data_IF_384308863626
#
_entry.id   IF_384308863626
#
_cell.length_a   1.000
_cell.length_b   1.000
_cell.length_c   1.000
_cell.angle_alpha   90.00
_cell.angle_beta   90.00
_cell.angle_gamma   90.00
#
_symmetry.space_group_name_H-M   'P 1'
#
loop_
_entity.id
_entity.type
_entity.pdbx_description
1 polymer ?
#
# COMPACT_ATOMS: atom_id res chain seq x y z
N UNK A 1 -0.04 6.93 25.82
CA UNK A 1 -0.48 5.73 25.57
C UNK A 1 -0.51 4.49 24.79
N UNK A 2 -1.65 5.35 23.95
CA UNK A 2 -1.93 4.24 22.87
C UNK A 2 -1.11 3.39 21.85
N UNK A 3 -0.06 4.31 21.40
CA UNK A 3 1.40 3.40 20.90
C UNK A 3 1.87 2.76 21.28
N UNK A 4 2.00 2.95 22.35
CA UNK A 4 2.90 1.59 22.99
C UNK A 4 2.20 0.43 23.62
N UNK A 5 0.67 0.42 23.60
CA UNK A 5 -0.29 -0.41 23.94
C UNK A 5 -0.57 -1.44 22.77
N UNK A 6 -0.61 -0.74 21.82
CA UNK A 6 -0.38 -1.22 20.07
C UNK A 6 0.69 -2.02 19.78
N UNK A 7 1.76 -1.58 20.08
CA UNK A 7 3.16 -2.22 19.93
C UNK A 7 3.12 -3.32 21.01
N UNK A 8 2.21 -3.14 22.16
CA UNK A 8 2.68 -4.68 23.51
C UNK A 8 1.86 -5.33 22.78
N UNK A 9 0.27 -5.16 22.53
CA UNK A 9 -1.09 -5.85 21.46
C UNK A 9 -1.37 -5.66 20.05
N UNK A 10 -0.67 -6.78 19.40
CA UNK A 10 -1.22 -6.23 18.22
C UNK A 10 -2.59 -5.81 17.36
N UNK A 11 -3.58 -6.88 18.13
CA UNK A 11 -4.68 -7.10 18.35
C UNK A 11 -5.34 -5.98 18.19
N UNK A 12 -4.95 -4.59 18.33
CA UNK A 12 -5.28 -2.65 18.89
C UNK A 12 -4.93 -2.45 18.04
N UNK A 13 -4.75 -3.04 16.73
CA UNK A 13 -4.82 -1.94 15.40
C UNK A 13 -5.49 -2.93 14.48
N UNK A 14 -6.11 -1.99 13.23
CA UNK A 14 -6.59 -2.29 12.22
C UNK A 14 -6.30 -2.67 11.28
N UNK A 15 -5.30 -1.73 10.93
CA UNK A 15 -4.58 -1.12 9.61
C UNK A 15 -3.30 -1.02 9.61
N UNK A 16 -2.87 -1.26 8.68
CA UNK A 16 -1.23 -1.89 8.58
C UNK A 16 -0.86 -1.12 7.11
N UNK A 17 0.49 -0.57 7.63
CA UNK A 17 1.36 0.71 6.24
C UNK A 17 1.63 -0.92 5.18
N UNK A 18 1.35 -0.86 4.13
CA UNK A 18 1.59 -1.73 3.13
C UNK A 18 2.08 -0.85 1.73
N UNK A 19 2.93 -1.52 0.82
CA UNK A 19 3.72 -0.78 -0.45
C UNK A 19 2.07 -1.34 -1.45
N UNK A 20 2.58 -0.80 -2.28
CA UNK A 20 1.11 -1.25 -3.57
C UNK A 20 2.04 -0.97 -4.78
N UNK A 21 2.12 -2.29 -5.74
CA UNK A 21 2.67 -2.19 -7.18
C UNK A 21 1.32 -2.03 -7.93
N UNK A 22 0.82 -0.74 -8.23
CA UNK A 22 -0.38 -0.65 -8.94
C UNK A 22 0.35 -1.52 -10.90
N UNK A 23 -0.17 -2.33 -11.04
CA UNK A 23 0.07 -3.37 -12.45
C UNK A 23 -0.54 -2.45 -14.01
N UNK A 24 -1.66 -1.15 -13.56
CA UNK A 24 -1.41 -0.56 -15.04
C UNK A 24 -2.30 0.87 -14.60
N UNK A 25 -2.50 1.93 -15.50
CA UNK A 25 -2.96 3.26 -15.25
C UNK A 25 -1.88 4.13 -14.82
N UNK A 26 -2.70 5.43 -14.06
CA UNK A 26 -1.70 6.35 -13.81
C UNK A 26 -1.24 6.38 -12.38
N UNK A 27 -0.53 6.78 -12.17
CA UNK A 27 -0.08 6.71 -10.78
C UNK A 27 -1.18 7.17 -9.63
N UNK A 28 -1.57 6.32 -8.48
CA UNK A 28 -2.57 6.48 -7.65
C UNK A 28 -1.68 7.19 -6.58
N UNK A 29 -2.36 8.65 -5.96
CA UNK A 29 -1.94 9.66 -5.58
C UNK A 29 -2.61 9.63 -3.63
N UNK A 30 -1.99 10.41 -3.07
CA UNK A 30 -2.46 10.35 -2.04
C UNK A 30 -4.49 10.66 -1.96
N UNK A 31 -4.84 9.46 -1.33
CA UNK A 31 -6.93 9.78 -1.06
C UNK A 31 -7.44 8.91 -2.23
N UNK A 32 -6.68 8.12 -2.80
CA UNK A 32 -6.73 7.17 -3.35
C UNK A 32 -7.32 5.85 -2.80
N UNK A 33 -8.09 5.39 -3.13
CA UNK A 33 -8.99 4.29 -2.51
C UNK A 33 -8.63 3.13 -2.79
N UNK A 34 -8.49 2.09 -1.97
CA UNK A 34 -7.95 0.96 -2.10
C UNK A 34 -8.82 -0.13 -1.87
N UNK A 35 -9.36 -0.80 -2.93
CA UNK A 35 -10.52 -1.56 -2.68
C UNK A 35 -9.90 -3.50 -3.37
N UNK A 36 -10.78 -4.27 -2.69
CA UNK A 36 -11.03 -5.51 -2.80
C UNK A 36 -11.36 -5.73 -4.57
N UNK A 37 -10.88 -6.81 -5.19
CA UNK A 37 -11.67 -7.21 -6.57
C UNK A 37 -13.34 -7.26 -6.42
N UNK A 38 -13.78 -7.04 -5.17
CA UNK A 38 -15.47 -7.31 -5.10
C UNK A 38 -15.91 -5.73 -4.48
N UNK A 39 -14.91 -4.54 -4.65
CA UNK A 39 -15.38 -3.42 -4.63
C UNK A 39 -15.08 -2.90 -3.26
N UNK A 40 -14.66 -3.68 -2.03
CA UNK A 40 -15.01 -3.63 -0.57
C UNK A 40 -13.77 -2.53 -0.79
N UNK A 41 -14.21 -1.15 -0.13
CA UNK A 41 -12.60 -0.26 0.33
C UNK A 41 -12.34 -1.04 1.87
N UNK A 42 -11.09 -1.38 1.38
CA UNK A 42 -10.23 -1.92 2.57
C UNK A 42 -8.96 -1.21 3.07
N UNK A 43 -8.97 0.55 2.19
CA UNK A 43 -7.82 1.24 3.09
C UNK A 43 -7.82 2.21 1.93
N UNK A 44 -6.66 3.22 2.04
CA UNK A 44 -6.26 4.37 1.66
C UNK A 44 -5.06 4.73 1.32
N UNK A 45 -3.99 5.09 0.30
CA UNK A 45 -3.34 5.41 -0.69
C UNK A 45 -3.00 6.66 0.43
N UNK A 46 -1.74 6.69 1.04
CA UNK A 46 -1.12 8.06 1.34
C UNK A 46 0.41 8.44 0.94
N UNK A 47 0.84 7.97 -0.33
CA UNK A 47 1.50 8.50 -1.26
C UNK A 47 1.56 7.51 -2.62
N UNK A 48 2.05 7.81 -3.58
CA UNK A 48 2.34 7.09 -4.70
C UNK A 48 2.58 7.89 -5.79
N UNK A 49 3.66 7.10 -6.75
CA UNK A 49 4.60 7.47 -7.65
C UNK A 49 4.19 6.97 -8.84
N UNK A 50 5.34 7.49 -10.28
CA UNK A 50 6.09 6.37 -10.87
C UNK A 50 7.56 6.35 -10.43
N UNK A 51 7.86 4.99 -10.27
CA UNK A 51 9.04 5.02 -9.79
C UNK A 51 10.08 5.20 -10.97
N UNK A 52 11.04 5.87 -11.29
CA UNK A 52 12.12 6.10 -12.27
C UNK A 52 13.06 4.95 -12.65
N UNK A 53 13.48 4.39 -11.49
CA UNK A 53 14.45 3.16 -11.13
C UNK A 53 13.45 1.48 -11.25
N UNK A 54 12.38 1.57 -11.05
CA UNK A 54 11.69 0.51 -11.37
C UNK A 54 11.11 0.72 -12.40
N UNK A 55 10.48 1.68 -13.16
CA UNK A 55 9.84 2.06 -14.59
C UNK A 55 8.81 1.51 -14.36
N UNK A 56 7.89 1.47 -13.00
CA UNK A 56 6.14 1.16 -12.86
C UNK A 56 6.09 1.98 -11.45
N UNK A 57 4.29 1.99 -11.65
CA UNK A 57 3.97 2.84 -10.36
C UNK A 57 4.31 1.90 -9.41
N UNK A 58 4.14 2.89 -8.07
CA UNK A 58 4.22 1.99 -6.40
C UNK A 58 3.63 3.85 -5.77
N UNK A 59 2.52 2.59 -4.78
CA UNK A 59 1.84 3.29 -3.82
C UNK A 59 2.54 2.95 -2.61
N UNK A 60 2.12 3.85 -1.27
CA UNK A 60 1.68 2.90 0.03
C UNK A 60 0.87 3.25 0.51
N UNK A 61 0.27 2.98 1.51
CA UNK A 61 -0.98 3.04 1.85
C UNK A 61 -1.42 2.23 3.32
N UNK A 62 -2.08 2.37 4.23
CA UNK A 62 -2.52 1.76 5.41
C UNK A 62 -4.35 0.77 5.09
N UNK A 63 -4.07 -0.53 4.94
CA UNK A 63 -4.83 -1.77 3.77
C UNK A 63 -5.27 -2.09 5.56
N UNK A 64 -6.70 -2.48 5.62
CA UNK A 64 -7.04 -3.38 6.38
C UNK A 64 -5.80 -4.69 6.76
N UNK A 65 -5.93 -5.38 8.22
CA UNK A 65 -4.89 -6.21 8.17
C UNK A 65 -5.28 -7.61 7.70
N UNK A 66 -6.51 -7.68 7.48
CA UNK A 66 -6.38 -9.01 6.45
C UNK A 66 -5.86 -8.91 4.87
N UNK A 67 -6.26 -7.78 4.38
CA UNK A 67 -5.40 -7.79 3.22
C UNK A 67 -4.50 -7.15 2.77
N UNK A 68 -3.48 -7.15 4.43
CA UNK A 68 -1.89 -6.74 4.63
C UNK A 68 -0.93 -7.60 3.56
N UNK A 69 -1.27 -8.97 3.46
CA UNK A 69 -0.39 -9.89 3.43
C UNK A 69 0.17 -9.36 2.17
N UNK A 70 1.82 -9.48 1.82
CA UNK A 70 2.27 -9.37 0.40
C UNK A 70 1.70 -10.36 -0.54
N UNK A 71 1.68 -9.91 -1.34
CA UNK A 71 1.12 -10.33 -2.75
C UNK A 71 -0.55 -10.57 -2.74
N UNK A 72 -1.12 -9.85 -2.01
CA UNK A 72 -2.20 -9.88 -1.90
C UNK A 72 -2.77 -9.11 -3.12
N UNK A 73 -3.63 -9.07 -4.26
CA UNK A 73 -4.37 -8.46 -5.18
C UNK A 73 -5.07 -7.65 -4.90
N UNK A 74 -5.20 -6.65 -5.15
CA UNK A 74 -6.08 -5.06 -5.05
C UNK A 74 -6.68 -4.25 -5.49
N UNK A 75 -7.22 -3.31 -5.84
CA UNK A 75 -7.49 -2.52 -6.88
C UNK A 75 -7.54 -1.37 -5.75
N UNK A 76 -6.49 0.18 -7.08
CA UNK A 76 -6.82 1.48 -6.67
C UNK A 76 -7.78 2.03 -7.44
N UNK A 77 -8.48 2.71 -7.03
CA UNK A 77 -9.35 3.76 -7.74
C UNK A 77 -8.59 5.21 -8.11
N UNK A 78 -8.46 5.48 -8.89
CA UNK A 78 -7.99 6.61 -9.48
C UNK A 78 -9.11 7.31 -10.78
N UNK A 79 -9.64 8.42 -10.22
CA UNK A 79 -10.68 9.62 -10.88
C UNK A 79 -11.88 8.17 -11.40
N UNK A 80 -12.06 7.51 -10.46
CA UNK A 80 -13.35 6.90 -10.44
C UNK A 80 -12.85 5.47 -11.55
N UNK A 81 -11.61 4.83 -11.71
CA UNK A 81 -11.64 4.04 -12.55
C UNK A 81 -10.77 3.07 -11.40
N UNK A 82 -11.02 1.67 -11.87
CA UNK A 82 -10.33 0.98 -10.94
C UNK A 82 -9.24 0.48 -11.30
N UNK A 83 -7.99 0.08 -11.12
CA UNK A 83 -6.60 -0.55 -11.88
C UNK A 83 -6.16 -1.18 -10.65
N UNK A 84 -6.14 -2.05 -10.94
CA UNK A 84 -5.68 -3.98 -10.42
C UNK A 84 -4.10 -3.34 -9.67
N UNK A 85 -3.93 -3.52 -8.62
CA UNK A 85 -2.69 -3.62 -7.89
C UNK A 85 -2.45 -4.55 -6.85
N UNK A 86 -1.32 -5.09 -6.86
CA UNK A 86 -0.86 -5.85 -5.83
C UNK A 86 0.42 -5.26 -4.22
N UNK A 87 -0.09 -5.78 -3.14
CA UNK A 87 0.55 -5.24 -2.29
C UNK A 87 1.72 -5.69 -2.47
N UNK A 88 2.51 -5.07 -1.85
CA UNK A 88 4.48 -5.06 -2.03
C UNK A 88 5.10 -5.09 -0.26
N UNK A 89 6.12 -6.11 -0.45
CA UNK A 89 6.97 -5.13 0.92
C UNK A 89 8.02 -4.24 0.40
N UNK A 90 7.82 -3.30 1.27
CA UNK A 90 8.97 -1.44 1.27
C UNK A 90 10.17 -2.67 2.27
N UNK A 91 11.23 -1.81 1.45
CA UNK A 91 11.52 -1.17 0.58
C UNK A 91 11.30 -1.34 -0.91
N UNK A 92 10.93 -0.40 -1.92
CA UNK A 92 10.97 -0.82 -3.17
C UNK A 92 11.80 -1.14 -3.99
N UNK A 93 12.96 -0.65 -3.29
CA UNK A 93 14.56 -0.39 -3.89
C UNK A 93 15.16 -0.80 -2.69
N UNK A 94 16.01 -1.93 -2.80
CA UNK A 94 17.14 -1.77 -1.81
C UNK A 94 18.05 -0.50 -1.47
N UNK A 95 17.98 -0.16 -0.23
CA UNK A 95 18.68 0.74 0.60
C UNK A 95 20.53 0.33 0.19
N UNK A 96 20.97 1.36 -0.28
CA UNK A 96 23.05 1.62 -0.16
C UNK A 96 23.24 2.04 0.80
N UNK A 97 22.70 1.69 2.27
CA UNK A 97 24.04 2.65 3.21
C UNK A 97 25.31 2.75 3.48
N UNK A 98 25.82 3.32 3.13
CA UNK A 98 27.11 3.22 3.96
C UNK A 98 27.00 2.40 5.64
N UNK A 99 27.71 1.38 5.88
CA UNK A 99 28.13 0.78 6.92
C UNK A 99 28.98 0.78 7.50
N UNK A 100 29.71 1.70 8.26
CA UNK A 100 31.50 1.56 8.99
C UNK A 100 31.51 0.34 9.67
#
# INVERSE_FOLDING_TARGET
ERVLAQLADKSLYTRLRAGLTPLSGPPAREGAVIETRDGQEVGRVTSGTMSPCLRRNVAMGYIDKPFNKQGTELQVVVRGKRYPAVTAKMPFVPTKYYKA
#
